data_IF_569879692463
#
_entry.id   IF_569879692463
#
_cell.length_a   1.000
_cell.length_b   1.000
_cell.length_c   1.000
_cell.angle_alpha   90.00
_cell.angle_beta   90.00
_cell.angle_gamma   90.00
#
_symmetry.space_group_name_H-M   'P 1'
#
loop_
_entity.id
_entity.type
_entity.pdbx_description
1 polymer ?
#
# COMPACT_ATOMS: atom_id res chain seq x y z
N UNK A 1 6.92 -14.55 -4.14
CA UNK A 1 7.02 -13.65 -2.65
C UNK A 1 5.65 -13.40 -2.25
N UNK A 2 4.82 -14.31 -1.41
CA UNK A 2 3.42 -14.15 -1.26
C UNK A 2 3.34 -12.76 0.09
N UNK A 3 2.95 -11.24 -0.27
CA UNK A 3 2.61 -10.86 0.81
C UNK A 3 1.82 -10.01 1.07
N UNK A 4 0.97 -9.34 2.04
CA UNK A 4 -0.50 -8.77 2.06
C UNK A 4 0.32 -7.10 1.95
N UNK A 5 -0.71 -6.15 1.73
CA UNK A 5 0.00 -4.69 1.57
C UNK A 5 -1.22 -3.97 2.17
N UNK A 6 -1.08 -3.25 3.82
CA UNK A 6 -2.03 -2.79 4.40
C UNK A 6 -1.50 -0.67 4.77
N UNK A 7 -2.64 0.19 4.72
CA UNK A 7 -2.37 1.42 4.70
C UNK A 7 -2.46 1.90 6.00
N UNK A 8 -1.11 2.71 6.30
CA UNK A 8 -1.43 3.55 7.64
C UNK A 8 -1.95 4.74 8.00
N UNK A 9 -3.80 4.69 7.63
CA UNK A 9 -4.15 6.45 8.08
C UNK A 9 -3.60 6.95 9.16
N UNK A 10 -3.23 6.21 10.09
CA UNK A 10 -2.96 7.39 11.17
C UNK A 10 -1.57 7.91 10.76
N UNK A 11 -0.48 7.67 9.85
CA UNK A 11 0.44 8.78 9.40
C UNK A 11 -0.11 9.24 7.84
N UNK A 12 -1.17 9.64 7.25
CA UNK A 12 -1.35 10.60 6.80
C UNK A 12 -1.72 9.69 5.35
N UNK A 13 -1.96 8.69 5.37
CA UNK A 13 -1.79 7.26 4.02
C UNK A 13 -0.19 7.53 3.38
N UNK A 14 0.83 8.14 3.93
CA UNK A 14 1.76 8.08 3.21
C UNK A 14 2.87 7.21 3.54
N UNK A 15 2.36 5.77 4.84
CA UNK A 15 2.60 4.91 5.02
C UNK A 15 2.33 3.42 4.81
N UNK A 16 2.83 2.73 4.08
CA UNK A 16 1.84 1.40 3.67
C UNK A 16 2.90 0.38 4.51
N UNK A 17 2.58 -0.95 4.73
CA UNK A 17 3.05 -2.03 5.48
C UNK A 17 2.88 -3.25 4.68
N UNK A 18 3.86 -4.05 4.40
CA UNK A 18 3.65 -5.53 3.44
C UNK A 18 3.95 -6.35 4.37
N UNK A 19 3.31 -6.96 4.89
CA UNK A 19 3.57 -8.76 5.71
C UNK A 19 4.07 -9.71 4.60
N UNK A 20 5.27 -10.28 4.74
CA UNK A 20 5.35 -11.01 4.21
C UNK A 20 5.21 -12.32 4.56
N UNK A 21 5.20 -13.54 3.62
CA UNK A 21 4.77 -14.90 4.01
C UNK A 21 5.65 -15.35 5.26
N UNK A 22 6.97 -14.71 5.59
CA UNK A 22 7.89 -15.17 6.66
C UNK A 22 6.86 -14.61 8.18
N UNK A 23 5.56 -13.78 8.00
CA UNK A 23 5.24 -13.25 8.99
C UNK A 23 5.98 -11.44 9.26
N UNK A 24 7.02 -11.33 8.55
CA UNK A 24 7.71 -10.22 8.71
C UNK A 24 6.88 -9.00 8.16
N UNK A 25 6.70 -8.18 9.06
CA UNK A 25 5.77 -7.00 8.68
C UNK A 25 6.84 -5.70 7.97
N UNK A 26 7.07 -5.30 6.75
CA UNK A 26 8.01 -4.08 6.39
C UNK A 26 7.01 -2.95 6.32
N UNK A 27 7.74 -1.97 6.91
CA UNK A 27 7.00 -0.96 6.32
C UNK A 27 7.71 0.44 5.85
N UNK A 28 6.77 1.14 4.71
CA UNK A 28 7.30 1.47 3.29
C UNK A 28 7.09 3.13 3.47
N UNK A 29 7.69 4.61 3.74
CA UNK A 29 7.10 5.90 3.59
C UNK A 29 7.54 6.27 2.17
N UNK A 30 6.14 6.48 1.56
CA UNK A 30 6.38 7.56 -0.03
C UNK A 30 6.56 8.67 0.22
N UNK A 31 7.74 9.38 -0.56
CA UNK A 31 8.42 10.23 -1.22
C UNK A 31 6.71 11.70 -0.43
N UNK A 32 7.36 12.75 0.15
CA UNK A 32 6.78 13.95 0.03
C UNK A 32 6.05 14.91 -0.72
N UNK A 33 3.59 14.36 0.05
CA UNK A 33 3.61 15.14 -0.96
C UNK A 33 2.90 13.64 -1.92
N UNK A 34 3.39 12.49 -1.54
CA UNK A 34 2.87 11.11 -2.27
C UNK A 34 1.99 10.12 -1.32
N UNK A 35 0.89 9.22 -1.50
CA UNK A 35 0.10 8.23 -0.81
C UNK A 35 0.60 6.92 -1.63
N UNK A 36 0.14 5.87 -0.81
CA UNK A 36 0.12 4.46 -1.26
C UNK A 36 -0.87 4.66 -1.96
N UNK A 37 -1.05 4.29 -3.48
CA UNK A 37 -1.93 3.78 -4.40
C UNK A 37 -2.12 2.19 -4.39
N UNK A 38 -3.09 1.49 -3.48
CA UNK A 38 -3.24 0.33 -3.51
C UNK A 38 -3.82 0.04 -4.81
N UNK A 39 -4.12 0.52 -5.73
CA UNK A 39 -4.74 -0.16 -6.83
C UNK A 39 -3.66 -0.27 -7.70
N UNK A 40 -2.25 0.10 -7.92
CA UNK A 40 -1.18 -0.16 -8.74
C UNK A 40 0.14 -0.11 -7.88
N UNK A 41 0.00 -0.08 -6.74
CA UNK A 41 0.69 -0.64 -5.95
C UNK A 41 2.27 0.78 -5.70
N UNK A 42 1.63 2.25 -6.11
CA UNK A 42 2.54 3.13 -5.91
C UNK A 42 2.29 3.89 -5.62
N UNK A 43 3.57 4.44 -5.13
CA UNK A 43 3.24 5.97 -4.48
C UNK A 43 2.53 7.18 -5.26
N UNK A 44 1.08 7.39 -5.64
CA UNK A 44 0.64 8.92 -6.39
C UNK A 44 0.38 9.67 -5.64
N UNK A 45 0.15 10.60 -6.03
CA UNK A 45 0.04 12.19 -5.40
C UNK A 45 -1.38 12.10 -4.54
N UNK A 46 -1.73 12.24 -3.58
CA UNK A 46 -2.79 12.85 -2.53
C UNK A 46 -4.26 13.41 -3.34
N UNK A 47 -3.81 13.95 -4.59
CA UNK A 47 -4.96 14.59 -5.12
C UNK A 47 -5.19 13.94 -6.58
N UNK A 48 -4.32 13.03 -6.88
CA UNK A 48 -5.15 12.15 -8.14
C UNK A 48 -5.26 10.51 -7.01
N UNK A 49 -4.98 10.09 -6.11
CA UNK A 49 -5.63 8.77 -5.17
C UNK A 49 -6.84 9.17 -4.28
N UNK A 50 -7.70 8.76 -4.07
CA UNK A 50 -8.53 9.05 -2.76
C UNK A 50 -8.49 7.95 -1.72
N UNK A 51 -7.61 7.77 -1.19
CA UNK A 51 -7.20 6.70 0.10
C UNK A 51 -8.33 6.23 0.92
N UNK A 52 -9.61 7.17 0.92
CA UNK A 52 -10.71 6.55 1.28
C UNK A 52 -11.42 5.34 0.31
N UNK A 53 -11.01 5.50 -1.07
CA UNK A 53 -11.50 4.24 -1.90
C UNK A 53 -10.20 3.22 -1.28
N UNK A 54 -9.55 3.14 -0.60
CA UNK A 54 -8.73 1.55 -0.29
C UNK A 54 -9.17 0.53 0.06
N UNK A 55 -10.12 0.75 0.79
CA UNK A 55 -10.64 -0.61 1.85
C UNK A 55 -11.72 -1.26 0.11
N UNK A 56 -11.69 -0.44 -0.63
CA UNK A 56 -12.31 -0.82 -1.99
C UNK A 56 -11.17 -1.80 -2.45
N UNK A 57 -9.80 -1.49 -2.77
CA UNK A 57 -9.12 -2.34 -3.13
C UNK A 57 -8.65 -3.43 -2.12
N UNK A 58 -8.83 -3.52 -0.63
CA UNK A 58 -8.12 -4.65 -0.03
C UNK A 58 -8.45 -5.71 -0.79
N UNK A 59 -9.07 -6.63 -1.68
CA UNK A 59 -9.15 -7.52 -2.27
C UNK A 59 -8.02 -7.68 -3.26
N UNK A 60 -7.01 -6.40 -3.86
CA UNK A 60 -6.33 -6.72 -4.25
C UNK A 60 -4.54 -6.60 -3.61
N UNK A 61 -4.60 -6.76 -1.96
CA UNK A 61 -3.26 -6.83 -1.40
C UNK A 61 -3.34 -8.42 -1.29
N UNK A 62 -4.01 -9.50 -2.37
CA UNK A 62 -3.20 -10.29 -2.23
C UNK A 62 -1.95 -10.54 -2.87
N UNK A 63 -1.26 -11.87 -1.83
CA UNK A 63 0.39 -12.11 -2.24
C UNK A 63 0.77 -11.84 -3.41
N UNK A 64 0.40 -12.21 -4.79
CA UNK A 64 0.93 -12.57 -6.01
C UNK A 64 0.78 -11.31 -6.83
N UNK A 65 0.48 -10.41 -6.30
CA UNK A 65 0.03 -8.82 -7.10
C UNK A 65 1.33 -7.62 -6.67
N UNK A 66 1.66 -8.26 -5.33
CA UNK A 66 2.48 -6.66 -4.69
C UNK A 66 4.35 -7.03 -5.74
N UNK A 67 4.44 -7.99 -6.41
CA UNK A 67 5.86 -8.52 -6.49
C UNK A 67 5.89 -8.65 -8.34
N UNK A 68 4.89 -7.94 -8.95
CA UNK A 68 4.74 -8.32 -10.48
C UNK A 68 5.45 -7.43 -11.19
N UNK A 69 6.41 -6.07 -10.38
CA UNK A 69 7.06 -5.16 -11.25
C UNK A 69 8.25 -5.05 -10.72
#
# INVERSE_FOLDING_TARGET
MSGESYIAPEAGYQVFHICQADGRSDSFLCPNGTIFNQQFFVCDWWYNFDCSTAPQFYGLNAPDRIGQQ
#
